data_IF_469780006426
#
_entry.id   IF_469780006426
#
_cell.length_a   1.000
_cell.length_b   1.000
_cell.length_c   1.000
_cell.angle_alpha   90.00
_cell.angle_beta   90.00
_cell.angle_gamma   90.00
#
_symmetry.space_group_name_H-M   'P 1'
#
loop_
_entity.id
_entity.type
_entity.pdbx_description
1 polymer ?
#
# COMPACT_ATOMS: atom_id res chain seq x y z
N UNK A 1 37.19 -10.44 -3.32
CA UNK A 1 36.51 -10.03 -4.80
C UNK A 1 35.10 -10.01 -5.24
N UNK A 2 34.37 -8.77 -4.30
CA UNK A 2 33.22 -8.32 -4.26
C UNK A 2 32.50 -8.31 -5.83
N UNK A 3 31.19 -8.71 -5.49
CA UNK A 3 30.74 -8.89 -7.07
C UNK A 3 29.71 -7.60 -6.48
N UNK A 4 29.61 -6.38 -7.22
CA UNK A 4 28.93 -5.20 -6.82
C UNK A 4 27.78 -5.62 -7.19
N UNK A 5 26.66 -5.51 -6.30
CA UNK A 5 25.25 -5.74 -5.99
C UNK A 5 24.92 -4.06 -7.46
N UNK A 6 24.18 -4.74 -8.03
CA UNK A 6 24.02 -4.10 -9.23
C UNK A 6 22.89 -3.48 -8.85
N UNK A 7 22.26 -1.78 -8.33
CA UNK A 7 21.07 -1.16 -8.10
C UNK A 7 20.03 -2.15 -9.30
N UNK A 8 19.07 -2.27 -8.97
CA UNK A 8 17.53 -2.84 -9.66
C UNK A 8 17.22 -1.27 -9.64
N UNK A 9 16.98 -0.65 -10.97
CA UNK A 9 15.96 0.89 -10.72
C UNK A 9 14.72 0.51 -10.60
N UNK A 10 14.23 1.32 -10.13
CA UNK A 10 12.46 1.27 -9.39
C UNK A 10 12.16 1.24 -11.33
N UNK A 11 11.52 -0.21 -11.14
CA UNK A 11 10.56 -0.15 -12.28
C UNK A 11 9.50 1.15 -12.24
N UNK A 12 9.57 2.12 -12.90
CA UNK A 12 8.85 3.11 -13.18
C UNK A 12 7.47 2.50 -13.85
N UNK A 13 6.50 2.85 -12.52
CA UNK A 13 5.02 2.45 -12.86
C UNK A 13 5.04 3.76 -13.81
N UNK A 14 4.45 3.67 -15.29
CA UNK A 14 4.23 4.57 -15.98
C UNK A 14 3.07 5.65 -15.67
N UNK A 15 3.22 6.72 -15.42
CA UNK A 15 2.49 7.91 -15.07
C UNK A 15 1.28 8.02 -14.33
N UNK A 16 0.97 6.96 -13.24
CA UNK A 16 -0.10 7.14 -12.84
C UNK A 16 -0.74 8.74 -13.30
N UNK A 17 -1.80 8.95 -14.35
CA UNK A 17 -2.27 10.61 -14.23
C UNK A 17 -3.13 10.91 -12.42
N UNK A 18 -2.78 12.14 -11.81
CA UNK A 18 -3.29 12.71 -11.20
C UNK A 18 -5.12 12.33 -11.17
N UNK A 19 -5.48 11.91 -12.16
CA UNK A 19 -7.11 11.56 -12.10
C UNK A 19 -7.12 9.92 -11.61
N UNK A 20 -6.47 9.47 -12.13
CA UNK A 20 -6.43 7.84 -12.32
C UNK A 20 -6.13 7.58 -10.45
N UNK A 21 -5.14 8.49 -9.91
CA UNK A 21 -5.07 8.25 -8.10
C UNK A 21 -6.33 8.47 -7.51
N UNK A 22 -6.93 9.86 -8.05
CA UNK A 22 -7.93 10.09 -7.32
C UNK A 22 -9.14 9.05 -7.35
N UNK A 23 -9.36 8.65 -8.76
CA UNK A 23 -10.34 7.53 -8.88
C UNK A 23 -10.52 5.99 -8.21
N UNK A 24 -8.70 5.73 -7.94
CA UNK A 24 -8.27 4.85 -7.41
C UNK A 24 -8.62 5.11 -5.53
N UNK A 25 -7.99 6.40 -5.43
CA UNK A 25 -8.50 6.48 -3.84
C UNK A 25 -9.84 6.49 -3.44
N UNK A 26 -11.18 7.19 -4.19
CA UNK A 26 -12.16 7.21 -3.80
C UNK A 26 -12.71 5.95 -4.30
N UNK A 27 -12.76 4.87 -4.93
CA UNK A 27 -13.37 3.64 -5.09
C UNK A 27 -12.91 2.88 -4.10
N UNK A 28 -11.96 2.82 -3.30
CA UNK A 28 -11.03 2.26 -2.70
C UNK A 28 -11.94 3.14 -1.06
N UNK A 29 -11.95 3.99 -1.06
CA UNK A 29 -12.94 5.02 -0.04
C UNK A 29 -14.26 4.08 0.63
N UNK A 30 -14.92 4.15 -0.85
CA UNK A 30 -15.96 3.74 -1.26
C UNK A 30 -16.20 2.47 -0.69
N UNK A 31 -15.47 1.10 -0.77
CA UNK A 31 -15.06 -0.65 -0.40
C UNK A 31 -14.83 -0.21 1.48
N UNK A 32 -13.87 0.29 1.63
CA UNK A 32 -13.78 1.16 2.94
C UNK A 32 -14.76 1.32 4.06
N UNK A 33 -15.65 2.90 3.43
CA UNK A 33 -17.17 2.81 3.92
C UNK A 33 -17.97 1.57 3.71
N UNK A 34 -18.55 0.82 2.34
CA UNK A 34 -19.07 -0.27 2.43
C UNK A 34 -18.88 -1.27 3.06
N UNK A 35 -17.70 -1.55 3.79
CA UNK A 35 -17.72 -2.60 4.46
C UNK A 35 -17.69 -2.22 5.88
N UNK A 36 -17.76 -0.99 6.54
CA UNK A 36 -17.91 0.08 7.37
C UNK A 36 -16.44 -0.13 8.44
N UNK A 37 -15.41 0.07 7.50
CA UNK A 37 -14.56 0.44 8.29
C UNK A 37 -13.61 2.12 8.50
N UNK A 38 -14.79 2.73 7.12
CA UNK A 38 -14.43 3.89 7.66
C UNK A 38 -15.77 4.76 7.35
N UNK A 39 -15.95 5.64 8.16
CA UNK A 39 -17.30 6.70 8.36
C UNK A 39 -16.73 8.04 7.33
N UNK A 40 -17.94 8.47 6.92
CA UNK A 40 -17.90 9.40 6.18
C UNK A 40 -18.66 10.85 6.51
N UNK A 41 -18.15 12.03 7.13
CA UNK A 41 -19.13 12.70 7.99
C UNK A 41 -18.48 14.43 6.97
N UNK A 42 -19.78 15.44 6.91
CA UNK A 42 -19.56 16.16 6.31
C UNK A 42 -19.21 17.48 7.27
N UNK A 43 -18.33 17.95 6.82
CA UNK A 43 -17.40 19.45 7.56
C UNK A 43 -17.29 20.17 6.47
N UNK A 44 -17.87 21.06 7.46
CA UNK A 44 -18.08 22.57 6.55
C UNK A 44 -18.28 22.64 5.17
N UNK A 45 -17.45 22.98 4.10
CA UNK A 45 -17.60 23.17 3.09
C UNK A 45 -16.81 21.56 2.09
N UNK A 46 -16.40 20.45 2.81
CA UNK A 46 -16.02 19.23 2.45
C UNK A 46 -16.18 18.09 2.97
N UNK A 47 -15.66 16.84 3.33
CA UNK A 47 -15.84 15.83 3.77
C UNK A 47 -14.47 15.20 4.53
N UNK A 48 -15.25 14.76 5.61
CA UNK A 48 -13.79 14.17 6.57
C UNK A 48 -13.70 12.42 6.27
N UNK A 49 -13.42 12.01 6.44
CA UNK A 49 -13.54 10.56 6.13
C UNK A 49 -12.54 9.80 7.68
N UNK A 50 -12.94 9.06 8.69
CA UNK A 50 -12.85 8.57 9.39
C UNK A 50 -12.46 7.38 9.97
N UNK A 51 -11.87 6.52 10.66
CA UNK A 51 -11.83 5.05 10.70
C UNK A 51 -12.84 4.75 11.86
N UNK A 52 -13.91 3.66 11.52
CA UNK A 52 -15.20 3.46 12.65
C UNK A 52 -14.29 2.83 13.53
N UNK A 53 -15.01 2.60 14.50
CA UNK A 53 -14.13 1.36 15.73
C UNK A 53 -14.37 -0.06 15.14
N UNK A 54 -14.52 -0.48 14.35
CA UNK A 54 -14.18 -2.01 13.41
C UNK A 54 -12.67 -1.40 12.72
N UNK A 55 -12.76 -0.65 12.07
CA UNK A 55 -11.47 0.07 11.25
C UNK A 55 -10.56 0.50 11.99
N UNK A 56 -10.48 0.65 13.19
CA UNK A 56 -9.21 0.97 14.22
C UNK A 56 -8.56 -0.63 14.57
N UNK A 57 -9.94 -1.55 14.68
CA UNK A 57 -8.99 -3.08 14.76
C UNK A 57 -8.29 -3.68 13.89
N UNK A 58 -8.41 -2.84 12.67
CA UNK A 58 -7.14 -3.47 11.32
C UNK A 58 -6.05 -2.62 11.41
N UNK A 59 -6.00 -2.10 12.37
CA UNK A 59 -4.47 -1.01 13.02
C UNK A 59 -3.29 -2.13 13.00
N UNK A 60 -3.52 -3.01 14.25
CA UNK A 60 -2.65 -3.86 14.58
C UNK A 60 -2.39 -5.18 13.77
N UNK A 61 -3.12 -5.54 12.97
CA UNK A 61 -3.04 -6.02 11.64
C UNK A 61 -1.57 -5.95 10.18
N UNK A 62 -2.20 -4.55 9.96
CA UNK A 62 -1.56 -4.12 9.50
C UNK A 62 -0.12 -3.90 10.00
N UNK A 63 -0.03 -3.40 11.31
CA UNK A 63 0.95 -2.68 11.96
C UNK A 63 2.32 -4.51 11.72
N UNK A 64 1.72 -5.27 12.12
CA UNK A 64 2.08 -6.46 12.30
C UNK A 64 2.42 -6.93 10.92
N UNK A 65 1.73 -6.80 10.04
CA UNK A 65 2.22 -6.93 8.51
C UNK A 65 3.15 -5.97 7.92
N UNK A 66 3.97 -5.21 8.45
CA UNK A 66 4.43 -4.37 7.98
C UNK A 66 5.75 -4.27 9.05
N UNK A 67 5.68 -4.88 10.23
CA UNK A 67 6.86 -4.93 10.89
C UNK A 67 7.42 -6.64 10.46
N UNK A 68 6.93 -7.58 9.82
CA UNK A 68 7.36 -8.45 9.22
C UNK A 68 7.74 -8.30 7.96
N UNK A 69 6.71 -7.35 7.05
CA UNK A 69 7.56 -6.96 5.72
C UNK A 69 8.68 -6.14 5.66
N UNK A 70 9.09 -5.33 7.01
CA UNK A 70 10.46 -4.81 7.30
C UNK A 70 11.00 -5.48 7.37
N UNK A 71 11.23 -6.77 8.51
CA UNK A 71 12.20 -7.70 8.60
C UNK A 71 12.41 -8.64 7.57
N UNK A 72 11.66 -9.05 6.97
CA UNK A 72 11.89 -10.34 5.51
C UNK A 72 11.70 -9.26 4.17
N UNK A 73 11.75 -8.00 3.66
CA UNK A 73 11.57 -7.51 2.56
C UNK A 73 13.17 -7.73 1.71
N UNK A 74 13.87 -7.67 2.56
CA UNK A 74 15.49 -8.16 1.66
C UNK A 74 15.44 -9.14 1.43
N UNK A 75 14.16 -10.41 2.07
CA UNK A 75 14.48 -11.63 1.55
C UNK A 75 13.60 -11.74 0.09
N UNK A 76 12.40 -11.04 0.18
CA UNK A 76 11.09 -11.02 -0.42
C UNK A 76 11.80 -10.55 -1.53
N UNK A 77 12.71 -9.60 -1.55
CA UNK A 77 13.71 -9.12 -3.19
C UNK A 77 14.14 -9.93 -4.00
N UNK A 78 15.42 -10.54 -2.80
CA UNK A 78 16.43 -11.32 -3.59
C UNK A 78 15.51 -12.60 -3.83
N UNK A 79 14.37 -13.33 -3.31
CA UNK A 79 13.70 -13.93 -4.38
C UNK A 79 12.77 -14.02 -5.57
N UNK A 80 12.56 -12.34 -5.66
CA UNK A 80 11.99 -12.05 -6.60
C UNK A 80 13.78 -11.80 -7.77
N UNK A 81 14.37 -11.31 -7.21
CA UNK A 81 15.92 -11.39 -8.87
C UNK A 81 15.84 -13.00 -8.88
N UNK A 82 15.82 -13.58 -7.83
CA UNK A 82 16.84 -15.27 -8.52
C UNK A 82 15.73 -15.99 -9.22
N UNK A 83 13.65 -15.21 -9.42
CA UNK A 83 13.33 -15.75 -10.30
C UNK A 83 12.96 -14.79 -11.77
N UNK A 84 13.66 -13.67 -11.50
CA UNK A 84 13.67 -13.19 -12.89
C UNK A 84 15.09 -13.35 -13.61
N UNK A 85 16.15 -13.81 -12.88
CA UNK A 85 17.23 -14.35 -13.48
C UNK A 85 17.20 -15.59 -13.74
N UNK A 86 16.15 -16.48 -13.57
CA UNK A 86 15.84 -17.70 -14.30
C UNK A 86 14.64 -18.24 -15.71
N UNK A 87 14.02 -16.97 -15.85
CA UNK A 87 13.49 -16.29 -16.50
C UNK A 87 13.95 -16.29 -18.16
#
# INVERSE_FOLDING_TARGET
>A
MGAARRPVPPRRVAGADRRHQLEVLTETLRRLQYHGLVARAPQGHGVEYGLTALGRTLLAPIDAFGAWAFEHGDEVMAAQEAAEAGA
#
